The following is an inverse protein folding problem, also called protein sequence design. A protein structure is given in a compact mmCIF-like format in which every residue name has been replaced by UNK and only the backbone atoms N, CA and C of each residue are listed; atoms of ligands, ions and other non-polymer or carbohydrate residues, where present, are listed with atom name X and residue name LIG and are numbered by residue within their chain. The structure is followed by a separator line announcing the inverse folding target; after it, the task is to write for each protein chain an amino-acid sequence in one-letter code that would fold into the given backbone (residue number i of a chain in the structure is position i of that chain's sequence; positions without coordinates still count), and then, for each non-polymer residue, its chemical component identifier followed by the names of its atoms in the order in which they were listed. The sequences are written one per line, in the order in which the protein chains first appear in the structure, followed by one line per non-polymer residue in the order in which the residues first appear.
data_IF_209494954935
#
_entry.id   IF_209494954935
#
_cell.length_a   1.000
_cell.length_b   1.000
_cell.length_c   1.000
_cell.angle_alpha   90.00
_cell.angle_beta   90.00
_cell.angle_gamma   90.00
#
_symmetry.space_group_name_H-M   'P 1'
#
loop_
_entity.id
_entity.type
_entity.pdbx_description
1 polymer ?
#
# COMPACT_ATOMS: atom_id res chain seq x y z
N UNK A 1 -4.26 16.36 -21.90
CA UNK A 1 -4.50 15.62 -20.58
C UNK A 1 -4.74 14.31 -20.90
N UNK A 2 -3.00 14.02 -20.47
CA UNK A 2 -3.01 12.43 -20.80
C UNK A 2 -3.87 11.95 -19.87
N UNK A 3 -5.31 10.87 -19.89
CA UNK A 3 -5.49 9.88 -19.07
C UNK A 3 -4.76 9.39 -17.89
N UNK A 4 -4.47 10.09 -16.75
CA UNK A 4 -3.41 9.38 -15.79
C UNK A 4 -4.48 8.30 -15.53
N UNK A 5 -4.08 7.07 -15.44
CA UNK A 5 -4.56 5.57 -14.69
C UNK A 5 -5.12 6.16 -13.12
N UNK A 6 -5.92 5.72 -12.65
CA UNK A 6 -5.99 5.81 -11.49
C UNK A 6 -5.39 5.23 -10.98
N UNK A 7 -4.80 5.56 -9.44
CA UNK A 7 -3.65 4.74 -8.61
C UNK A 7 -4.33 3.09 -8.10
N UNK A 8 -5.79 3.13 -7.87
CA UNK A 8 -6.49 1.96 -7.39
C UNK A 8 -6.07 0.92 -8.80
N UNK A 9 -6.61 1.55 -9.93
CA UNK A 9 -6.40 0.76 -11.19
C UNK A 9 -4.79 0.36 -11.34
N UNK A 10 -3.78 0.88 -10.58
CA UNK A 10 -2.44 0.41 -11.38
C UNK A 10 -2.12 -0.74 -10.17
N UNK A 11 -2.85 -0.48 -9.40
CA UNK A 11 -2.21 -1.30 -8.01
C UNK A 11 -3.18 -2.77 -8.39
N UNK A 12 -4.35 -3.04 -9.07
CA UNK A 12 -5.00 -3.88 -9.58
C UNK A 12 -4.04 -4.92 -9.94
N UNK A 13 -3.54 -4.37 -11.28
CA UNK A 13 -2.67 -4.65 -12.27
C UNK A 13 -1.92 -5.22 -12.10
N UNK A 14 -0.88 -4.89 -10.73
CA UNK A 14 0.05 -5.40 -10.17
C UNK A 14 -0.06 -6.72 -9.31
N UNK A 15 -1.34 -6.38 -8.75
CA UNK A 15 -2.03 -7.94 -8.05
C UNK A 15 -2.41 -8.96 -8.39
N UNK A 16 -3.16 -8.51 -10.23
CA UNK A 16 -3.33 -9.49 -10.97
C UNK A 16 -1.96 -9.77 -11.52
N UNK A 17 -0.79 -9.72 -12.01
CA UNK A 17 0.20 -10.56 -12.02
C UNK A 17 0.83 -11.04 -11.51
N UNK A 18 0.38 -11.01 -10.17
CA UNK A 18 1.31 -11.51 -9.18
C UNK A 18 0.22 -12.81 -8.33
N UNK A 19 -1.25 -13.31 -9.26
CA UNK A 19 -2.29 -13.69 -8.87
C UNK A 19 -2.16 -15.37 -8.12
N UNK A 20 -0.91 -16.11 -8.58
CA UNK A 20 -0.45 -17.54 -8.85
C UNK A 20 0.04 -16.90 -6.98
N UNK A 21 1.15 -16.39 -6.63
CA UNK A 21 1.98 -16.07 -5.47
C UNK A 21 0.54 -15.77 -4.27
N UNK A 22 -0.21 -14.57 -4.81
CA UNK A 22 -1.30 -13.92 -3.82
C UNK A 22 -2.68 -15.18 -3.53
N UNK A 23 -2.38 -15.99 -4.48
CA UNK A 23 -3.78 -16.99 -4.12
C UNK A 23 -2.94 -17.54 -3.13
N UNK A 24 -1.69 -18.07 -3.44
CA UNK A 24 -1.23 -19.02 -2.11
C UNK A 24 -0.95 -18.57 -0.48
N UNK A 25 -0.78 -17.22 -0.56
CA UNK A 25 -0.94 -16.79 0.38
C UNK A 25 -1.90 -16.35 1.03
N UNK A 26 -3.47 -16.49 0.26
CA UNK A 26 -4.38 -16.40 0.71
C UNK A 26 -5.00 -17.97 1.26
N UNK A 27 -4.47 -19.38 0.48
CA UNK A 27 -4.40 -20.50 1.05
C UNK A 27 -4.02 -20.43 2.18
N UNK A 28 -2.59 -20.27 2.55
CA UNK A 28 -2.19 -20.57 3.77
C UNK A 28 -2.92 -19.33 4.94
N UNK A 29 -3.11 -18.25 4.31
CA UNK A 29 -3.84 -17.38 5.66
C UNK A 29 -5.36 -18.34 5.91
N UNK A 30 -6.10 -18.69 5.01
CA UNK A 30 -7.46 -19.57 5.33
C UNK A 30 -6.85 -20.86 6.20
N UNK A 31 -5.46 -21.70 6.36
CA UNK A 31 -5.55 -22.59 7.11
C UNK A 31 -5.18 -21.90 8.15
N UNK A 32 -4.17 -21.21 8.51
CA UNK A 32 -3.84 -20.49 9.85
C UNK A 32 -4.63 -20.32 10.38
N UNK A 33 -5.54 -19.13 9.75
CA UNK A 33 -6.65 -18.62 10.67
C UNK A 33 -8.11 -19.52 10.98
N UNK A 34 -8.06 -20.96 10.58
CA UNK A 34 -9.25 -21.45 10.73
C UNK A 34 -8.18 -22.20 11.79
N UNK A 35 -7.28 -22.93 12.05
CA UNK A 35 -6.67 -23.05 13.03
C UNK A 35 -6.31 -22.19 14.28
N UNK A 36 -5.95 -20.92 14.19
CA UNK A 36 -5.71 -20.37 15.06
C UNK A 36 -7.33 -19.97 16.22
N UNK A 37 -8.50 -20.03 14.83
CA UNK A 37 -9.88 -20.07 15.46
C UNK A 37 -10.45 -21.87 16.41
N UNK A 38 -9.66 -22.52 16.09
CA UNK A 38 -9.72 -23.70 16.88
C UNK A 38 -9.48 -23.61 17.98
N UNK A 39 -8.60 -22.42 18.87
CA UNK A 39 -8.13 -21.94 19.91
C UNK A 39 -9.30 -21.70 21.03
N UNK A 40 -10.38 -20.94 21.03
CA UNK A 40 -10.83 -20.60 21.63
C UNK A 40 -12.08 -21.87 21.79
N UNK A 41 -12.49 -23.10 20.76
CA UNK A 41 -13.11 -24.27 20.82
C UNK A 41 -12.27 -24.66 21.72
N UNK A 42 -11.45 -25.23 21.38
CA UNK A 42 -10.44 -26.05 22.56
C UNK A 42 -10.62 -25.62 24.15
N UNK A 43 -10.09 -24.35 24.01
CA UNK A 43 -10.30 -23.73 25.45
C UNK A 43 -11.71 -24.26 26.03
N UNK A 44 -13.28 -23.95 25.43
CA UNK A 44 -13.93 -24.28 25.58
C UNK A 44 -14.38 -26.03 26.30
N UNK A 45 -13.98 -26.22 25.39
CA UNK A 45 -14.06 -28.19 25.77
C UNK A 45 -13.10 -28.36 26.85
N UNK A 46 -11.82 -27.87 27.03
CA UNK A 46 -10.66 -27.96 28.76
C UNK A 46 -11.73 -27.48 29.47
N UNK A 47 -12.44 -26.38 29.41
CA UNK A 47 -13.28 -25.76 30.56
C UNK A 47 -14.44 -27.22 30.68
N UNK A 48 -15.10 -27.49 29.63
CA UNK A 48 -15.76 -28.48 30.06
C UNK A 48 -14.87 -30.00 30.67
N UNK A 49 -14.31 -30.62 30.21
CA UNK A 49 -13.30 -31.53 31.04
C UNK A 49 -12.91 -31.46 32.66
N UNK A 50 -12.67 -29.65 32.77
CA UNK A 50 -12.23 -29.54 33.92
C UNK A 50 -13.46 -29.22 34.93
N UNK A 51 -14.37 -28.75 34.33
CA UNK A 51 -15.92 -28.98 34.95
C UNK A 51 -16.86 -29.96 35.79
N UNK A 52 -16.12 -31.04 35.08
CA UNK A 52 -16.84 -32.28 34.90
C UNK A 52 -15.61 -33.38 35.75
N UNK A 53 -15.05 -32.21 36.10
CA UNK A 53 -14.17 -33.27 37.32
C UNK A 53 -13.42 -34.92 36.72
N UNK A 54 -13.03 -34.80 35.33
CA UNK A 54 -12.83 -35.51 34.67
C UNK A 54 -10.93 -35.57 33.97
N UNK A 55 -9.94 -35.84 34.67
CA UNK A 55 -8.82 -36.33 34.46
C UNK A 55 -8.85 -37.22 33.52
N UNK A 56 -9.23 -37.50 31.76
CA UNK A 56 -9.13 -37.91 30.97
C UNK A 56 -7.94 -38.20 30.16
N UNK A 57 -7.34 -38.91 29.23
CA UNK A 57 -6.33 -38.88 28.42
C UNK A 57 -7.08 -38.30 26.91
N UNK A 58 -8.04 -38.12 26.66
CA UNK A 58 -8.79 -37.25 25.89
C UNK A 58 -8.48 -35.40 26.32
N UNK A 59 -8.30 -34.96 27.60
CA UNK A 59 -8.00 -33.93 27.59
C UNK A 59 -6.39 -33.69 27.47
N UNK A 60 -5.53 -35.06 27.42
CA UNK A 60 -4.24 -34.74 26.79
C UNK A 60 -3.79 -35.09 25.39
N UNK A 61 -4.80 -35.95 24.83
CA UNK A 61 -5.09 -35.49 23.54
C UNK A 61 -5.37 -34.04 22.64
N UNK A 62 -6.28 -33.77 23.52
CA UNK A 62 -7.20 -32.05 22.71
C UNK A 62 -5.17 -30.97 23.44
N UNK A 63 -4.86 -30.74 24.41
CA UNK A 63 -3.88 -30.26 24.52
C UNK A 63 -3.17 -30.29 23.74
N UNK A 64 -2.37 -31.73 23.64
CA UNK A 64 -1.56 -31.99 22.24
C UNK A 64 -2.02 -31.36 21.18
N UNK A 65 -3.03 -31.59 20.61
CA UNK A 65 -3.35 -31.14 19.10
C UNK A 65 -3.91 -29.62 19.53
N UNK A 66 -3.90 -28.69 20.38
CA UNK A 66 -3.99 -27.50 20.17
C UNK A 66 -2.39 -26.86 20.27
N UNK A 67 -1.17 -27.34 21.01
CA UNK A 67 -0.30 -26.87 20.63
C UNK A 67 0.64 -27.26 19.53
N UNK A 68 0.17 -28.52 19.04
CA UNK A 68 0.62 -28.46 16.97
C UNK A 68 -0.13 -28.04 16.39
N UNK A 69 -1.70 -27.58 16.22
CA UNK A 69 -2.54 -26.58 15.72
C UNK A 69 -1.01 -24.87 16.01
N UNK A 70 -1.21 -24.50 17.28
CA UNK A 70 -0.22 -23.19 17.22
C UNK A 70 0.97 -23.40 16.41
N UNK A 71 1.95 -24.81 16.04
CA UNK A 71 2.85 -24.64 15.37
C UNK A 71 2.64 -24.57 14.33
N UNK A 72 1.34 -25.43 13.58
CA UNK A 72 1.44 -25.21 12.27
C UNK A 72 0.96 -23.92 11.29
N UNK A 73 0.35 -23.53 12.60
CA UNK A 73 -0.34 -22.09 12.38
C UNK A 73 1.14 -21.38 11.76
N UNK A 74 1.75 -21.17 12.61
CA UNK A 74 3.35 -19.98 12.74
C UNK A 74 3.92 -20.61 11.52
N UNK A 75 4.18 -22.06 10.66
CA UNK A 75 4.78 -22.25 9.90
C UNK A 75 4.11 -21.96 8.87
N UNK A 76 2.42 -21.77 8.75
CA UNK A 76 1.35 -21.33 7.62
C UNK A 76 2.10 -19.97 7.49
N UNK A 77 2.36 -19.25 8.43
CA UNK A 77 3.02 -17.84 8.46
C UNK A 77 4.26 -17.37 8.17
N UNK A 78 5.09 -18.41 7.98
CA UNK A 78 6.71 -18.30 7.99
C UNK A 78 6.72 -18.38 6.09
N UNK A 79 5.56 -19.21 5.71
CA UNK A 79 5.08 -19.88 4.56
C UNK A 79 5.12 -18.52 3.57
N UNK A 80 3.56 -17.60 4.16
CA UNK A 80 3.45 -16.71 3.54
C UNK A 80 4.41 -15.61 3.60
N UNK A 81 5.52 -15.38 4.56
CA UNK A 81 6.48 -14.23 4.41
C UNK A 81 7.57 -14.80 3.35
N UNK A 82 7.86 -15.99 3.38
CA UNK A 82 8.75 -16.47 2.03
C UNK A 82 7.73 -15.72 0.87
N UNK A 83 6.98 -16.16 0.64
CA UNK A 83 6.17 -16.05 -0.72
C UNK A 83 5.85 -13.91 -0.93
N UNK A 84 5.74 -13.47 0.54
CA UNK A 84 5.52 -12.05 0.26
C UNK A 84 7.11 -11.22 -0.23
N UNK A 85 8.36 -12.56 0.48
CA UNK A 85 9.42 -11.70 0.12
C UNK A 85 9.81 -11.63 -1.65
N UNK A 86 9.45 -12.54 -2.02
CA UNK A 86 9.78 -13.10 -3.12
C UNK A 86 8.84 -12.14 -4.06
N UNK A 87 7.46 -11.57 -3.77
CA UNK A 87 6.71 -10.37 -4.52
C UNK A 87 7.70 -9.50 -4.41
N UNK A 88 7.77 -9.00 -3.09
CA UNK A 88 8.75 -8.06 -3.28
C UNK A 88 9.72 -7.69 -4.08
N UNK A 89 10.92 -8.94 -4.15
CA UNK A 89 12.14 -9.20 -5.14
C UNK A 89 11.40 -8.58 -6.73
N UNK A 90 10.28 -9.07 -6.96
CA UNK A 90 10.21 -9.10 -8.05
C UNK A 90 9.54 -7.51 -8.52
N UNK A 91 8.84 -7.06 -7.60
CA UNK A 91 8.15 -6.10 -7.73
C UNK A 91 9.69 -4.67 -8.24
N UNK A 92 10.37 -5.13 -6.84
CA UNK A 92 11.82 -4.41 -7.16
C UNK A 92 12.78 -4.68 -8.55
N UNK A 93 12.24 -5.59 -9.11
CA UNK A 93 13.22 -5.93 -10.43
C UNK A 93 12.44 -5.20 -11.33
N UNK A 94 11.28 -5.39 -11.74
CA UNK A 94 10.39 -4.77 -12.52
C UNK A 94 10.33 -3.36 -12.81
N UNK A 95 10.43 -2.28 -11.68
CA UNK A 95 10.29 -0.96 -11.66
C UNK A 95 12.35 -0.73 -12.26
N UNK A 96 12.81 -1.35 -11.84
CA UNK A 96 14.30 -1.43 -12.50
C UNK A 96 14.28 -1.31 -13.66
N UNK A 97 14.08 -2.45 -14.33
CA UNK A 97 13.91 -2.64 -15.40
C UNK A 97 13.04 -1.60 -17.19
N UNK A 98 12.02 -1.11 -15.84
CA UNK A 98 10.61 -0.27 -16.20
C UNK A 98 11.67 1.40 -16.68
N UNK A 99 12.32 1.65 -15.39
CA UNK A 99 13.06 2.89 -15.44
C UNK A 99 14.26 3.17 -16.16
N UNK A 100 14.81 1.94 -15.87
CA UNK A 100 16.21 1.41 -17.16
C UNK A 100 15.98 1.67 -18.41
N UNK A 101 14.54 1.02 -18.80
CA UNK A 101 14.19 1.32 -20.20
C UNK A 101 13.63 2.39 -21.03
N UNK A 102 12.76 3.13 -20.07
CA UNK A 102 11.87 4.05 -20.51
C UNK A 102 12.77 5.56 -20.17
N UNK A 103 13.96 5.63 -19.17
CA UNK A 103 14.26 6.99 -19.01
C UNK A 103 15.15 7.04 -20.45
N UNK A 104 15.79 6.39 -21.37
CA UNK A 104 16.40 7.02 -22.45
C UNK A 104 15.51 7.37 -23.84
N UNK A 105 14.11 6.47 -23.41
CA UNK A 105 13.22 6.64 -24.68
C UNK A 105 12.08 7.72 -24.69
N UNK A 106 11.92 8.05 -22.75
CA UNK A 106 11.53 9.39 -22.99
C UNK A 106 11.04 10.55 -24.08
N UNK A 107 9.83 10.64 -24.57
CA UNK A 107 9.38 11.84 -25.39
C UNK A 107 9.30 13.39 -25.07
N UNK A 108 10.57 14.12 -25.48
CA UNK A 108 11.40 15.02 -24.96
C UNK A 108 9.93 15.84 -24.58
N UNK A 109 8.99 15.90 -25.56
CA UNK A 109 7.96 17.17 -25.59
C UNK A 109 7.06 16.93 -24.51
N UNK A 110 6.91 16.07 -23.57
CA UNK A 110 6.19 15.64 -22.37
C UNK A 110 6.91 15.47 -21.50
N UNK A 111 8.22 15.88 -21.57
CA UNK A 111 9.04 15.97 -20.64
C UNK A 111 9.35 17.12 -20.19
N UNK A 112 9.91 17.92 -20.69
CA UNK A 112 10.01 19.27 -20.93
C UNK A 112 10.27 20.21 -19.98
N UNK A 113 8.54 20.29 -19.59
CA UNK A 113 8.00 21.08 -18.52
C UNK A 113 8.47 20.34 -17.20
N UNK A 114 9.33 18.97 -16.86
CA UNK A 114 9.44 18.43 -15.78
C UNK A 114 11.13 18.54 -15.39
N UNK A 115 12.32 18.49 -14.29
CA UNK A 115 12.85 17.93 -14.00
C UNK A 115 12.98 16.55 -13.93
N UNK A 116 13.91 16.20 -14.85
CA UNK A 116 13.69 14.64 -14.82
C UNK A 116 14.55 14.23 -14.11
N UNK A 117 15.54 14.66 -13.35
CA UNK A 117 16.15 13.86 -11.96
C UNK A 117 15.59 13.63 -10.91
N UNK A 118 14.33 14.68 -10.48
CA UNK A 118 13.59 14.34 -9.63
C UNK A 118 12.49 13.42 -10.02
N UNK A 119 11.87 13.23 -11.43
CA UNK A 119 11.11 11.98 -11.81
C UNK A 119 11.50 10.81 -11.70
N UNK A 120 13.43 11.15 -11.75
CA UNK A 120 13.79 9.80 -11.41
C UNK A 120 14.05 9.56 -9.90
N UNK A 121 14.24 10.06 -9.12
CA UNK A 121 14.28 10.14 -7.55
C UNK A 121 12.66 9.64 -7.25
N UNK A 122 11.77 9.23 -7.77
CA UNK A 122 10.37 9.02 -7.44
C UNK A 122 10.79 7.43 -7.76
N UNK A 123 11.92 6.53 -8.22
CA UNK A 123 12.33 5.29 -8.18
C UNK A 123 12.46 4.49 -6.59
N UNK A 124 12.83 5.52 -5.79
CA UNK A 124 13.07 5.62 -4.25
C UNK A 124 11.24 5.13 -3.91
N UNK A 125 10.15 5.38 -4.38
CA UNK A 125 9.08 4.84 -4.26
C UNK A 125 9.02 3.40 -3.91
N UNK A 126 9.77 2.48 -4.77
CA UNK A 126 9.35 1.26 -4.92
C UNK A 126 9.78 0.63 -3.47
N UNK A 127 10.73 1.16 -2.92
CA UNK A 127 10.87 0.83 -1.62
C UNK A 127 9.46 0.96 -0.62
N UNK A 128 8.99 2.18 -0.42
CA UNK A 128 7.52 2.40 0.22
C UNK A 128 6.52 1.56 -0.18
N UNK A 129 6.41 1.00 -1.72
CA UNK A 129 5.54 0.12 -2.37
C UNK A 129 5.75 -1.05 -1.51
N UNK A 130 7.29 -1.68 -1.76
CA UNK A 130 7.06 -3.54 -1.25
C UNK A 130 6.88 -3.13 0.25
N UNK A 131 7.40 -2.36 1.35
CA UNK A 131 7.03 -2.01 2.38
C UNK A 131 6.03 -2.31 2.75
N UNK A 132 5.00 -1.48 1.78
CA UNK A 132 3.43 -1.27 1.74
C UNK A 132 2.42 -2.49 1.83
N UNK A 133 3.26 -2.74 0.72
CA UNK A 133 2.41 -4.32 -0.04
C UNK A 133 2.73 -5.54 1.00
N UNK A 134 3.87 -5.26 1.31
CA UNK A 134 4.52 -6.78 2.27
C UNK A 134 3.19 -7.00 3.38
N UNK A 135 3.20 -5.56 4.13
CA UNK A 135 2.52 -5.32 5.32
C UNK A 135 0.83 -5.49 5.26
N UNK A 136 0.54 -5.43 4.11
CA UNK A 136 -0.80 -5.63 3.35
C UNK A 136 -0.93 -6.88 3.03
N UNK A 137 -0.35 -7.56 2.00
CA UNK A 137 -0.77 -9.28 2.18
C UNK A 137 -0.40 -9.94 3.45
N UNK A 138 0.39 -9.24 4.55
CA UNK A 138 0.52 -9.98 5.95
C UNK A 138 -0.39 -10.03 6.14
N UNK A 139 -1.11 -9.25 6.39
CA UNK A 139 -1.99 -8.89 7.64
C UNK A 139 -3.60 -8.72 7.21
N UNK A 140 -3.67 -8.07 5.75
CA UNK A 140 -5.46 -8.07 5.55
C UNK A 140 -6.26 -9.87 5.39
N UNK A 141 -5.17 -10.83 4.69
CA UNK A 141 -6.37 -11.48 4.46
C UNK A 141 -6.27 -12.77 5.37
N UNK A 142 -5.69 -12.66 6.68
CA UNK A 142 -5.43 -13.33 7.86
C UNK A 142 -6.53 -12.45 8.60
N UNK A 143 -6.40 -11.30 8.94
CA UNK A 143 -7.52 -10.26 9.64
C UNK A 143 -8.88 -10.35 8.96
N UNK A 144 -9.35 -10.80 7.53
CA UNK A 144 -10.60 -10.85 6.78
C UNK A 144 -10.52 -12.21 7.16
N UNK A 145 -10.05 -13.07 6.82
CA UNK A 145 -10.34 -14.74 7.29
C UNK A 145 -10.86 -14.97 8.88
N UNK A 146 -10.05 -14.32 10.09
CA UNK A 146 -10.79 -14.42 11.31
C UNK A 146 -11.99 -13.21 11.65
N UNK A 147 -12.03 -12.33 10.77
CA UNK A 147 -13.25 -11.56 10.89
C UNK A 147 -14.77 -12.43 10.37
N UNK A 148 -14.32 -13.01 9.09
CA UNK A 148 -15.29 -13.97 8.87
C UNK A 148 -15.65 -15.17 9.28
N UNK A 149 -15.05 -16.01 9.44
CA UNK A 149 -14.88 -17.18 10.20
C UNK A 149 -14.99 -16.89 12.27
N UNK A 150 -14.88 -16.19 12.65
CA UNK A 150 -14.98 -15.45 13.98
C UNK A 150 -16.11 -15.29 14.18
N UNK A 151 -16.96 -14.28 13.21
CA UNK A 151 -18.15 -14.29 13.39
C UNK A 151 -19.13 -14.99 13.37
N UNK A 152 -18.91 -15.73 11.94
CA UNK A 152 -19.17 -17.15 12.03
C UNK A 152 -19.51 -17.73 12.75
N UNK A 153 -18.48 -18.24 13.46
CA UNK A 153 -18.02 -19.61 14.58
C UNK A 153 -19.28 -18.43 16.01
N UNK A 154 -19.49 -17.07 16.32
CA UNK A 154 -19.94 -16.58 17.24
C UNK A 154 -21.60 -17.01 17.25
N UNK A 155 -21.66 -16.60 15.83
CA UNK A 155 -23.04 -16.68 15.28
C UNK A 155 -24.07 -18.33 15.61
N UNK A 156 -23.04 -19.33 15.94
CA UNK A 156 -23.62 -20.49 16.38
C UNK A 156 -23.82 -20.93 17.71
N UNK A 157 -23.94 -19.81 18.41
CA UNK A 157 -23.74 -20.01 20.01
C UNK A 157 -24.86 -18.97 20.62
N UNK A 158 -25.19 -18.27 19.90
CA UNK A 158 -26.29 -17.63 20.29
C UNK A 158 -27.17 -16.66 19.17
N UNK A 159 -28.28 -16.54 18.31
CA UNK A 159 -28.77 -15.72 17.60
C UNK A 159 -28.81 -14.13 17.85
N UNK A 160 -28.47 -13.89 18.98
CA UNK A 160 -27.99 -12.38 19.22
C UNK A 160 -26.71 -11.89 18.75
N UNK A 161 -25.52 -13.17 18.65
CA UNK A 161 -24.34 -12.34 17.95
C UNK A 161 -24.89 -12.44 16.41
N UNK A 162 -25.51 -13.08 15.95
CA UNK A 162 -25.83 -12.60 14.44
C UNK A 162 -26.04 -11.56 13.79
N UNK A 163 -26.93 -10.65 14.86
CA UNK A 163 -27.14 -9.53 15.02
C UNK A 163 -26.06 -8.24 15.30
N UNK A 164 -25.02 -8.97 16.24
CA UNK A 164 -23.80 -8.00 16.43
C UNK A 164 -22.65 -8.08 15.67
N UNK A 165 -22.67 -9.17 14.92
CA UNK A 165 -21.89 -9.77 13.53
C UNK A 165 -21.92 -8.48 12.31
N UNK A 166 -23.46 -8.49 12.02
CA UNK A 166 -24.23 -7.54 11.24
C UNK A 166 -24.01 -5.83 11.23
N UNK A 167 -23.82 -5.55 13.06
CA UNK A 167 -23.60 -4.39 12.67
C UNK A 167 -21.91 -3.99 12.98
N UNK A 168 -21.02 -5.28 13.65
CA UNK A 168 -19.63 -5.00 13.60
C UNK A 168 -19.26 -4.92 11.87
N UNK A 169 -19.87 -5.56 10.96
CA UNK A 169 -19.37 -5.36 9.59
C UNK A 169 -19.88 -3.97 8.84
N UNK A 170 -21.06 -3.66 9.31
CA UNK A 170 -21.36 -1.97 8.82
C UNK A 170 -20.74 -1.30 9.20
N UNK A 171 -20.38 -1.08 10.72
CA UNK A 171 -19.72 0.04 11.38
C UNK A 171 -18.14 -0.35 10.51
N UNK A 172 -17.89 -1.07 10.54
CA UNK A 172 -16.48 -1.69 9.62
C UNK A 172 -16.66 -0.86 8.08
N UNK A 173 -17.57 -0.92 7.56
CA UNK A 173 -17.75 -0.68 6.47
C UNK A 173 -17.58 0.98 5.75
N UNK A 174 -18.51 1.60 6.82
CA UNK A 174 -18.86 3.01 7.22
C UNK A 174 -17.53 3.68 7.83
N UNK A 175 -17.00 3.11 8.66
CA UNK A 175 -15.49 3.58 8.85
C UNK A 175 -14.47 3.87 7.31
N UNK A 176 -14.52 2.81 6.44
CA UNK A 176 -13.77 2.96 5.19
C UNK A 176 -14.44 3.46 4.21
N UNK A 177 -16.01 3.89 4.01
CA UNK A 177 -16.16 4.56 3.35
C UNK A 177 -16.26 5.95 3.57
N UNK A 178 -16.70 6.16 4.65
CA UNK A 178 -16.07 7.71 5.25
C UNK A 178 -15.08 8.46 4.78
N UNK A 179 -13.91 7.17 5.43
CA UNK A 179 -12.32 8.30 5.38
C UNK A 179 -11.74 7.53 4.44
N UNK A 180 -12.07 6.77 3.40
CA UNK A 180 -11.11 6.16 2.53
C UNK A 180 -10.71 7.36 1.68
N UNK A 181 -11.48 7.72 1.20
CA UNK A 181 -11.43 8.69 -0.14
C UNK A 181 -10.44 10.24 0.42
N UNK A 182 -10.65 10.59 1.25
CA UNK A 182 -9.92 11.87 2.04
C UNK A 182 -8.67 11.36 2.49
N UNK A 183 -8.08 10.48 3.24
CA UNK A 183 -7.00 9.57 3.57
C UNK A 183 -6.20 9.48 2.11
N UNK A 184 -6.70 9.27 0.81
CA UNK A 184 -5.82 9.00 -0.46
C UNK A 184 -5.32 10.75 -0.82
N UNK A 185 -6.55 11.39 -0.57
CA UNK A 185 -6.24 12.57 -1.27
C UNK A 185 -5.39 13.61 -0.35
N UNK A 186 -5.45 13.44 1.16
CA UNK A 186 -4.60 13.64 1.91
C UNK A 186 -3.09 13.61 1.55
N UNK A 187 -2.73 12.10 1.47
CA UNK A 187 -1.72 11.21 1.30
C UNK A 187 -1.16 11.36 0.21
N UNK A 188 -1.84 11.53 -0.92
CA UNK A 188 -0.91 12.44 -2.24
C UNK A 188 -0.66 13.89 -2.07
N UNK A 189 -1.54 14.32 -1.41
CA UNK A 189 -1.34 16.16 -1.23
C UNK A 189 0.14 16.37 -0.14
N UNK A 190 0.24 15.33 0.71
CA UNK A 190 1.28 15.46 1.55
C UNK A 190 2.76 15.01 0.40
N UNK A 191 2.93 13.50 -0.31
CA UNK A 191 3.92 13.51 -1.14
C UNK A 191 4.02 14.13 -1.88
N UNK A 192 3.44 15.08 -2.64
CA UNK A 192 3.20 16.52 -3.45
C UNK A 192 3.75 17.23 -3.40
N UNK A 193 3.90 17.72 -1.61
CA UNK A 193 4.50 18.89 -0.99
C UNK A 193 6.11 18.42 -0.65
N UNK A 194 6.37 16.79 -0.43
CA UNK A 194 7.66 16.00 -0.25
C UNK A 194 8.46 16.52 -1.37
N UNK A 195 8.03 16.11 -2.54
CA UNK A 195 8.54 16.19 -3.83
C UNK A 195 9.06 17.38 -4.13
N UNK A 196 8.05 18.43 -3.94
CA UNK A 196 8.37 19.45 -4.21
C UNK A 196 9.52 20.74 -2.98
N UNK A 197 9.57 19.77 -2.23
CA UNK A 197 11.00 20.20 -0.80
C UNK A 197 12.53 19.50 -1.34
N UNK A 198 12.03 17.86 -1.86
CA UNK A 198 13.09 17.82 -2.78
C UNK A 198 13.89 18.28 -4.01
N UNK A 199 12.65 18.29 -4.47
CA UNK A 199 13.41 18.78 -6.34
C UNK A 199 13.64 20.51 -5.87
N UNK A 200 13.59 20.86 -4.61
CA UNK A 200 13.99 22.33 -4.47
C UNK A 200 15.73 21.88 -3.90
N UNK A 201 15.81 20.95 -3.28
CA UNK A 201 17.29 20.66 -2.51
C UNK A 201 18.37 20.02 -3.86
N UNK A 202 17.67 19.53 -4.96
CA UNK A 202 18.14 19.37 -5.75
C UNK A 202 18.78 20.62 -6.96
N UNK A 203 17.71 21.39 -7.08
CA UNK A 203 18.31 22.77 -7.91
C UNK A 203 19.21 23.32 -7.06
N UNK A 204 18.86 23.46 -5.69
CA UNK A 204 19.94 23.86 -5.15
C UNK A 204 21.43 23.37 -4.92
N UNK A 205 21.52 22.20 -5.14
CA UNK A 205 22.98 21.51 -5.55
C UNK A 205 23.40 21.77 -7.04
N UNK A 206 22.39 21.55 -8.05
CA UNK A 206 22.59 21.79 -8.80
C UNK A 206 23.72 23.12 -9.68
N UNK A 207 22.33 24.18 -8.92
CA UNK A 207 23.09 25.70 -9.10
C UNK A 207 24.02 26.26 -7.63
N UNK A 208 24.55 24.88 -6.90
CA UNK A 208 25.30 25.28 -5.99
C UNK A 208 26.34 26.48 -5.86
N UNK A 209 26.69 26.67 -7.33
CA UNK A 209 28.21 27.83 -7.24
C UNK A 209 27.00 29.04 -7.30
N UNK A 210 25.90 29.34 -8.14
CA UNK A 210 25.63 30.58 -8.05
C UNK A 210 24.36 30.89 -6.66
N UNK A 211 24.26 30.05 -5.69
CA UNK A 211 24.16 30.15 -4.68
C UNK A 211 25.46 30.68 -3.66
N UNK A 212 26.49 30.33 -3.76
CA UNK A 212 27.54 30.91 -3.10
C UNK A 212 27.91 32.25 -3.59
N UNK A 213 27.67 32.44 -4.83
CA UNK A 213 27.53 34.17 -5.02
C UNK A 213 26.84 34.89 -4.54
N UNK A 214 25.33 34.69 -4.49
CA UNK A 214 24.28 35.30 -4.19
C UNK A 214 23.93 35.07 -2.24
N UNK A 215 25.40 35.28 -1.75
CA UNK A 215 24.95 34.27 0.03
C UNK A 215 24.23 35.69 0.77
N UNK A 216 24.11 36.66 0.36
CA UNK A 216 23.13 37.89 1.23
C UNK A 216 21.97 37.67 0.98
N UNK A 217 21.62 37.22 0.32
CA UNK A 217 19.74 36.97 0.10
C UNK A 217 19.31 36.29 0.94
N UNK A 218 19.44 34.97 1.47
CA UNK A 218 19.04 34.38 2.51
C UNK A 218 17.52 33.71 1.41
N UNK A 219 17.64 34.14 0.17
CA UNK A 219 16.33 33.58 -0.44
C UNK A 219 16.64 31.71 -0.44
N UNK A 220 17.55 31.14 -0.42
CA UNK A 220 16.95 29.57 -0.63
C UNK A 220 16.56 29.17 1.00
N UNK A 221 17.58 29.70 2.07
CA UNK A 221 16.53 28.86 3.02
C UNK A 221 14.96 29.79 3.36
N UNK A 222 14.67 30.80 3.17
CA UNK A 222 13.34 31.11 2.84
C UNK A 222 12.17 30.54 2.28
N UNK A 223 12.98 29.91 0.92
CA UNK A 223 12.17 28.90 -0.13
C UNK A 223 11.75 27.05 0.67
N UNK A 224 13.20 27.27 0.95
CA UNK A 224 12.86 25.93 1.88
C UNK A 224 12.08 25.76 3.12
N UNK A 225 12.01 26.71 4.01
CA UNK A 225 11.08 27.40 5.19
C UNK A 225 9.84 27.15 4.65
N UNK A 226 9.56 28.26 4.05
CA UNK A 226 8.22 28.03 3.32
C UNK A 226 7.53 26.18 2.53
N UNK A 227 8.12 25.69 1.56
CA UNK A 227 8.00 24.71 1.42
C UNK A 227 7.96 23.49 2.74
N UNK A 228 8.40 23.66 3.30
CA UNK A 228 8.45 22.84 4.77
C UNK A 228 7.32 23.24 5.52
N UNK A 229 7.02 24.42 5.50
CA UNK A 229 5.60 24.64 6.20
C UNK A 229 4.63 23.97 5.27
N UNK A 230 4.15 24.14 4.08
CA UNK A 230 3.25 23.38 3.48
C UNK A 230 3.65 22.00 3.61
N UNK A 231 4.80 21.35 3.76
CA UNK A 231 4.87 20.02 3.68
C UNK A 231 4.43 19.33 4.83
N UNK A 232 4.73 20.18 6.35
CA UNK A 232 4.17 20.09 7.78
C UNK A 232 2.76 20.10 7.71
N UNK A 233 1.76 21.23 7.22
CA UNK A 233 0.68 21.00 6.73
C UNK A 233 -0.05 19.94 6.53
N UNK A 234 0.38 19.75 5.44
CA UNK A 234 -0.08 18.28 4.81
C UNK A 234 0.04 17.22 5.64
N UNK A 235 1.03 17.13 6.15
CA UNK A 235 1.34 15.99 6.67
C UNK A 235 0.58 15.90 8.04
N UNK A 236 0.38 17.19 8.84
CA UNK A 236 -0.68 17.18 10.01
C UNK A 236 -2.30 16.76 9.41
N UNK A 237 -2.56 17.65 7.84
CA UNK A 237 -3.99 17.19 7.74
C UNK A 237 -4.16 15.74 7.12
N UNK A 238 -2.80 14.82 6.96
CA UNK A 238 -3.12 13.42 6.61
C UNK A 238 -2.90 12.85 7.91
N UNK A 239 -2.72 12.93 8.64
CA UNK A 239 -2.24 12.45 10.58
C UNK A 239 -3.63 12.58 10.81
N UNK A 240 -4.63 14.05 11.06
CA UNK A 240 -5.74 13.93 11.15
C UNK A 240 -7.01 12.89 10.91
N UNK A 241 -6.86 12.70 9.31
CA UNK A 241 -7.90 11.94 9.36
C UNK A 241 -7.17 10.24 9.47
N UNK A 242 -6.31 9.57 9.44
CA UNK A 242 -5.70 8.78 10.36
C UNK A 242 -5.83 8.59 11.82
N UNK A 243 -5.99 9.75 12.65
CA UNK A 243 -6.28 9.92 14.27
C UNK A 243 -7.82 9.83 14.04
N UNK A 244 -8.69 10.19 13.19
CA UNK A 244 -9.98 10.16 13.15
C UNK A 244 -10.50 8.50 13.39
N UNK A 245 -9.50 7.79 12.33
CA UNK A 245 -10.14 6.61 12.05
C UNK A 245 -9.65 5.52 13.75
N UNK A 246 -8.28 5.97 13.84
CA UNK A 246 -7.86 5.55 14.90
C UNK A 246 -9.15 5.83 16.36
N UNK A 247 -9.62 6.87 16.53
CA UNK A 247 -10.76 7.76 17.66
C UNK A 247 -12.14 6.56 17.01
N UNK A 248 -12.24 6.18 16.46
CA UNK A 248 -13.56 5.62 15.40
C UNK A 248 -13.58 3.93 16.01
N UNK A 249 -12.29 3.93 15.97
CA UNK A 249 -11.89 2.49 16.14
C UNK A 249 -11.70 1.70 17.95
N UNK A 250 -11.46 3.20 18.72
CA UNK A 250 -11.34 2.76 20.01
C UNK A 250 -12.62 3.17 20.59
N UNK A 251 -13.60 3.73 19.92
CA UNK A 251 -14.78 3.87 20.73
C UNK A 251 -15.94 2.58 20.29
N UNK A 252 -15.33 2.06 18.95
CA UNK A 252 -16.04 0.77 18.57
C UNK A 252 -15.25 -0.07 19.50
N UNK A 253 -14.06 0.00 20.04
CA UNK A 253 -13.25 -1.65 20.71
C UNK A 253 -13.98 -1.24 22.13
N UNK A 254 -14.01 -0.28 22.54
CA UNK A 254 -15.10 0.15 23.87
C UNK A 254 -16.22 -0.59 23.66
N UNK A 255 -17.16 0.19 23.13
CA UNK A 255 -18.77 -0.20 22.80
C UNK A 255 -18.97 -1.67 22.97
N UNK A 256 -17.84 -2.37 21.64
CA UNK A 256 -17.65 -3.86 21.70
C UNK A 256 -18.14 -4.56 23.00
N UNK A 257 -16.57 -4.46 23.49
CA UNK A 257 -16.14 -5.08 24.51
C UNK A 257 -17.67 -4.94 26.12
N UNK A 258 -18.23 -3.75 25.99
CA UNK A 258 -18.62 -3.62 26.75
C UNK A 258 -20.25 -4.15 26.85
N UNK A 259 -20.46 -4.08 25.50
CA UNK A 259 -21.80 -5.22 24.74
C UNK A 259 -21.65 -6.08 25.22
N UNK A 260 -20.43 -6.65 24.65
CA UNK A 260 -20.63 -8.44 25.04
C UNK A 260 -19.85 -8.47 26.62
N UNK A 261 -19.58 -8.08 27.17
CA UNK A 261 -19.62 -8.44 28.69
C UNK A 261 -20.87 -8.42 29.43
N UNK A 262 -21.18 -7.38 28.72
CA UNK A 262 -23.16 -6.74 29.45
C UNK A 262 -24.12 -8.24 29.35
N UNK A 263 -24.25 -8.66 28.19
CA UNK A 263 -24.92 -9.53 27.23
C UNK A 263 -24.47 -11.04 27.48
N UNK A 264 -23.41 -11.19 27.23
CA UNK A 264 -22.65 -12.26 27.61
C UNK A 264 -22.78 -12.72 29.08
N UNK A 265 -22.74 -11.78 29.71
CA UNK A 265 -23.46 -12.41 31.65
C UNK A 265 -24.60 -12.26 31.66
N UNK A 266 -25.86 -11.66 30.76
CA UNK A 266 -27.16 -11.58 30.96
C UNK A 266 -27.32 -13.25 30.52
N UNK A 267 -26.72 -13.63 29.34
CA UNK A 267 -27.34 -14.95 28.72
C UNK A 267 -26.96 -16.25 29.33
N UNK A 268 -25.66 -15.90 29.94
CA UNK A 268 -25.12 -16.67 31.46
C UNK A 268 -25.64 -17.11 32.57
N UNK A 269 -26.24 -15.87 32.82
CA UNK A 269 -27.08 -15.90 34.35
C UNK A 269 -28.53 -16.75 33.77
N UNK A 270 -28.83 -16.11 32.34
CA UNK A 270 -30.48 -17.10 32.10
C UNK A 270 -30.14 -18.68 31.62
N UNK A 271 -28.79 -18.92 31.89
CA UNK A 271 -28.64 -19.92 31.34
C UNK A 271 -28.66 -20.80 30.15
N UNK A 272 -28.74 -19.55 29.43
CA UNK A 272 -28.71 -19.85 27.61
C UNK A 272 -27.27 -20.26 27.16
N UNK A 273 -26.20 -19.65 27.62
CA UNK A 273 -24.75 -19.97 27.33
C UNK A 273 -23.90 -20.60 28.28
N UNK A 274 -23.81 -21.84 28.56
CA UNK A 274 -22.03 -22.26 29.69
C UNK A 274 -21.37 -21.25 30.04
N UNK A 275 -20.48 -21.50 30.79
CA UNK A 275 -19.35 -21.30 31.34
C UNK A 275 -17.91 -21.33 30.19
N UNK A 276 -18.10 -22.46 29.97
CA UNK A 276 -17.14 -22.43 29.28
C UNK A 276 -17.19 -22.00 27.62
N UNK A 277 -18.76 -21.92 26.93
CA UNK A 277 -19.35 -20.74 25.55
C UNK A 277 -18.92 -19.58 26.06
N UNK A 278 -19.01 -18.96 27.27
CA UNK A 278 -18.66 -17.39 27.32
C UNK A 278 -17.35 -17.48 27.30
N UNK A 279 -16.84 -17.88 27.70
CA UNK A 279 -15.03 -17.70 27.43
C UNK A 279 -14.91 -17.81 25.77
N UNK A 280 -15.16 -18.64 25.23
CA UNK A 280 -14.73 -18.76 23.82
C UNK A 280 -15.38 -18.19 23.23
N UNK A 281 -16.14 -17.30 23.22
CA UNK A 281 -16.98 -16.16 22.56
C UNK A 281 -15.95 -15.27 22.96
N UNK A 282 -16.11 -14.66 24.08
CA UNK A 282 -15.26 -13.59 24.49
C UNK A 282 -13.80 -13.60 24.12
N UNK A 283 -13.35 -14.85 23.77
CA UNK A 283 -12.01 -15.05 23.00
C UNK A 283 -12.16 -14.79 21.43
N UNK A 284 -13.24 -15.18 21.38
CA UNK A 284 -13.54 -15.25 19.52
C UNK A 284 -13.56 -13.57 19.53
N UNK A 285 -14.04 -12.88 19.70
CA UNK A 285 -14.72 -11.67 19.69
C UNK A 285 -13.34 -10.66 20.23
N UNK A 286 -12.34 -10.97 21.02
CA UNK A 286 -10.92 -10.48 20.81
C UNK A 286 -10.39 -10.28 19.76
N UNK A 287 -10.19 -12.26 19.25
CA UNK A 287 -9.53 -12.44 17.57
C UNK A 287 -10.18 -11.12 16.96
N UNK A 288 -11.67 -10.88 16.62
CA UNK A 288 -12.07 -10.31 15.80
C UNK A 288 -12.02 -8.94 16.05
N UNK A 289 -11.82 -8.33 17.52
CA UNK A 289 -11.70 -6.97 17.68
C UNK A 289 -10.00 -6.98 17.24
N UNK A 290 -9.17 -7.73 17.47
CA UNK A 290 -7.85 -7.66 16.71
C UNK A 290 -7.62 -7.71 15.18
N UNK A 291 -8.12 -8.04 14.38
CA UNK A 291 -8.62 -8.15 13.47
C UNK A 291 -9.03 -6.90 12.30
N UNK A 292 -10.04 -6.45 13.48
CA UNK A 292 -10.64 -5.22 12.85
C UNK A 292 -10.01 -4.11 12.79
N UNK A 293 -8.79 -3.80 13.93
CA UNK A 293 -7.81 -3.01 14.42
C UNK A 293 -6.33 -3.09 13.34
N UNK A 294 -6.09 -4.29 12.86
CA UNK A 294 -5.14 -4.28 12.28
C UNK A 294 -5.79 -3.81 10.51
N UNK A 295 -6.78 -4.64 10.23
CA UNK A 295 -7.30 -3.47 9.36
C UNK A 295 -7.28 -1.67 9.05
N UNK A 296 -7.33 -1.38 9.98
CA UNK A 296 -7.89 0.37 10.05
C UNK A 296 -6.45 0.42 10.79
N UNK A 297 -5.69 0.29 11.38
CA UNK A 297 -4.37 0.71 11.82
C UNK A 297 -3.23 0.37 10.03
N UNK A 298 -3.84 -0.36 9.11
CA UNK A 298 -2.73 -0.56 8.06
C UNK A 298 -3.68 0.26 7.01
N UNK A 299 -4.50 0.88 7.69
CA UNK A 299 -5.35 2.04 6.35
C UNK A 299 -3.88 3.07 5.53
N UNK A 300 -3.12 3.44 6.70
CA UNK A 300 -1.83 4.32 6.13
C UNK A 300 -0.83 3.59 4.89
N UNK A 301 -0.44 1.99 5.40
CA UNK A 301 -0.11 1.55 4.48
C UNK A 301 -0.65 1.31 3.44
N UNK A 302 -2.37 0.85 3.11
CA UNK A 302 -2.68 1.32 1.91
C UNK A 302 -3.22 2.28 1.17
N UNK A 303 -2.91 4.36 1.73
CA UNK A 303 -2.85 5.12 1.24
C UNK A 303 -1.54 5.65 0.96
N UNK A 304 -0.28 4.93 1.31
CA UNK A 304 1.08 5.03 1.02
C UNK A 304 1.39 3.96 -0.19
N UNK A 305 0.95 2.72 -0.41
CA UNK A 305 0.86 1.79 -1.38
C UNK A 305 0.47 2.45 -2.86
N UNK A 306 -0.79 3.08 -2.78
CA UNK A 306 -1.38 3.61 -3.52
C UNK A 306 -0.84 5.22 -4.41
N UNK A 307 0.15 5.78 -3.50
CA UNK A 307 0.39 7.20 -3.45
C UNK A 307 2.26 6.78 -3.72
N UNK A 308 2.63 5.31 -3.64
CA UNK A 308 3.44 5.14 -4.61
C UNK A 308 3.36 4.54 -5.91
N UNK A 309 2.39 4.00 -6.16
CA UNK A 309 2.23 3.49 -7.35
C UNK A 309 1.52 4.47 -7.97
N UNK A 310 1.29 5.79 -7.47
CA UNK A 310 0.71 6.79 -8.81
C UNK A 310 2.51 7.93 -8.72
N UNK A 311 3.24 7.72 -8.06
CA UNK A 311 4.44 8.10 -7.92
C UNK A 311 5.13 7.69 -9.21
N UNK A 312 5.42 6.39 -9.14
CA UNK A 312 6.27 5.76 -9.93
C UNK A 312 5.40 5.51 -11.34
N UNK A 313 4.08 5.90 -11.35
CA UNK A 313 3.47 5.79 -12.73
C UNK A 313 3.67 7.34 -13.58
N UNK A 314 3.84 8.24 -12.42
CA UNK A 314 4.13 9.40 -13.15
C UNK A 314 5.50 9.33 -14.54
N UNK A 315 6.36 8.60 -14.18
CA UNK A 315 7.83 8.05 -15.14
C UNK A 315 7.75 7.08 -15.88
N UNK A 316 6.50 5.82 -15.40
CA UNK A 316 6.13 4.68 -16.83
C UNK A 316 5.03 4.91 -17.49
N UNK A 317 4.58 5.95 -17.27
CA UNK A 317 2.99 6.07 -18.01
C UNK A 317 3.36 6.89 -18.65
N UNK A 318 4.55 7.61 -19.12
CA UNK A 318 5.18 8.62 -19.78
C UNK A 318 5.02 8.29 -21.57
N UNK A 319 4.50 8.69 -22.53
CA UNK A 319 4.99 8.24 -23.99
C UNK A 319 6.33 8.10 -24.28
N UNK A 320 6.97 7.10 -24.72
CA UNK A 320 7.86 7.21 -25.57
C UNK A 320 8.44 7.33 -26.98
N UNK A 321 9.30 7.72 -27.35
CA UNK A 321 9.63 8.11 -28.69
C UNK A 321 9.27 6.78 -29.42
N UNK A 322 8.68 7.46 -30.26
CA UNK A 322 8.63 6.05 -32.10
C UNK A 322 9.72 6.44 -32.61
N UNK A 323 10.42 5.08 -32.48
CA UNK A 323 11.72 5.25 -33.40
C UNK A 323 11.35 4.64 -34.67
N UNK A 324 11.89 5.25 -36.03
CA UNK A 324 11.62 5.07 -37.56
C UNK A 324 12.00 3.87 -37.07
N UNK A 325 10.78 3.11 -38.52
CA UNK A 325 11.29 1.80 -38.61
C UNK A 325 12.57 1.50 -39.78
N UNK A 326 13.11 2.74 -40.29
CA UNK A 326 14.41 2.44 -40.76
C UNK A 326 15.48 2.46 -39.76
N UNK A 327 16.45 1.18 -39.95
CA UNK A 327 17.85 0.53 -39.31
C UNK A 327 18.91 1.38 -40.33
N UNK A 328 19.50 1.60 -39.55
CA UNK A 328 21.08 2.83 -40.20
C UNK A 328 22.08 1.33 -40.41
N UNK A 329 22.93 0.79 -41.21
CA UNK A 329 23.81 -0.45 -41.23
C UNK A 329 24.71 0.31 -40.92
N UNK A 330 25.44 -0.46 -40.04
CA UNK A 330 27.05 0.01 -38.89
C UNK A 330 27.82 -0.06 -40.15
N UNK A 331 28.68 1.22 -40.43
CA UNK A 331 30.08 1.64 -41.09
C UNK A 331 29.52 2.30 -42.44
N UNK A 332 28.35 2.85 -42.92
CA UNK A 332 28.23 3.74 -43.63
C UNK A 332 28.61 5.03 -43.35
N UNK A 333 28.76 5.99 -44.29
CA UNK A 333 29.39 7.33 -43.76
C UNK A 333 28.07 7.72 -44.10
N UNK A 334 27.76 8.93 -42.62
CA UNK A 334 26.45 9.28 -43.00
C UNK A 334 26.25 11.07 -42.95
N UNK A 335 25.64 11.37 -43.71
CA UNK A 335 25.68 13.03 -44.36
C UNK A 335 24.32 13.52 -43.60
N UNK A 336 24.17 14.61 -43.02
CA UNK A 336 22.83 15.18 -42.57
C UNK A 336 22.76 16.78 -43.72
N UNK A 337 21.43 16.45 -44.16
CA UNK A 337 21.23 17.60 -45.29
C UNK A 337 19.58 18.27 -44.73
N UNK A 338 19.51 19.33 -44.58
CA UNK A 338 17.97 20.10 -43.53
C UNK A 338 17.52 21.02 -44.77
N UNK A 339 17.02 21.19 -45.46
CA UNK A 339 16.19 21.89 -46.49
C UNK A 339 15.03 22.71 -46.25
N UNK A 340 15.27 23.85 -46.14
CA UNK A 340 13.82 25.10 -45.50
C UNK A 340 13.43 24.62 -44.06
N UNK A 341 14.17 24.20 -43.02
CA UNK A 341 14.06 23.18 -42.22
C UNK A 341 13.09 24.82 -41.01
N UNK A 342 12.13 24.34 -40.68
CA UNK A 342 11.44 25.50 -39.90
C UNK A 342 10.76 24.35 -38.31
N UNK A 343 10.78 24.95 -37.26
CA UNK A 343 10.73 23.92 -35.91
C UNK A 343 10.64 25.07 -34.66
N UNK A 344 9.43 25.08 -34.29
CA UNK A 344 9.18 25.35 -33.19
C UNK A 344 8.67 24.34 -32.03
N UNK A 345 8.84 24.39 -30.97
CA UNK A 345 7.73 24.02 -29.45
C UNK A 345 6.53 24.05 -29.10
N UNK A 346 5.54 25.47 -29.80
CA UNK A 346 4.85 25.92 -30.04
C UNK A 346 4.79 25.89 -32.02
N UNK A 347 3.17 25.86 -32.34
CA UNK A 347 3.28 25.94 -33.29
C UNK A 347 3.13 27.48 -34.01
N UNK A 348 2.74 28.13 -32.88
CA UNK A 348 2.46 30.08 -33.07
C UNK A 348 4.21 30.34 -32.93
N UNK A 349 5.40 30.21 -31.95
CA UNK A 349 6.47 29.93 -31.92
C UNK A 349 7.31 29.61 -32.74
N UNK A 350 8.00 29.72 -34.01
CA UNK A 350 9.04 28.85 -34.55
C UNK A 350 10.34 29.38 -33.85
N UNK A 351 11.10 28.60 -33.12
CA UNK A 351 12.36 28.98 -32.79
C UNK A 351 13.39 29.13 -34.02
N UNK A 352 13.37 27.87 -35.04
CA UNK A 352 14.05 27.94 -36.43
C UNK A 352 13.11 28.06 -37.50
N UNK A 353 14.02 28.79 -38.03
CA UNK A 353 12.73 29.46 -39.55
C UNK A 353 13.96 29.53 -40.55
N UNK A 354 13.32 28.41 -41.60
CA UNK A 354 13.78 28.28 -43.13
C UNK A 354 14.89 28.10 -43.18
N UNK A 355 15.84 27.24 -42.14
CA UNK A 355 17.20 26.74 -41.87
C UNK A 355 17.40 26.06 -42.77
N UNK A 356 18.46 25.96 -43.82
CA UNK A 356 19.28 24.94 -44.54
C UNK A 356 20.53 25.03 -44.77
N UNK A 357 20.89 23.78 -44.28
CA UNK A 357 22.29 23.44 -44.01
C UNK A 357 22.63 22.01 -44.40
N UNK A 358 24.15 21.63 -44.93
CA UNK A 358 24.53 20.08 -45.26
C UNK A 358 26.30 20.25 -44.44
N UNK A 359 25.88 19.29 -43.68
CA UNK A 359 27.12 18.23 -42.73
C UNK A 359 27.40 17.07 -43.56
N UNK A 360 28.69 16.73 -44.19
CA UNK A 360 29.02 15.87 -44.71
C UNK A 360 29.51 14.81 -43.83
N UNK A 361 29.63 13.42 -44.25
CA UNK A 361 30.09 12.65 -43.09
C UNK A 361 31.57 13.46 -42.07
N UNK A 362 31.70 13.22 -40.99
CA UNK A 362 33.13 13.24 -40.28
C UNK A 362 33.19 14.68 -40.21
N UNK A 363 32.13 15.63 -40.62
CA UNK A 363 32.06 17.19 -40.66
C UNK A 363 31.77 17.85 -38.98
N UNK A 364 32.43 18.49 -38.50
CA UNK A 364 32.00 19.47 -37.32
C UNK A 364 31.72 20.32 -37.52
N UNK A 365 30.23 20.86 -37.06
CA UNK A 365 29.70 22.22 -36.77
C UNK A 365 29.20 22.67 -35.53
N UNK A 366 29.78 24.12 -35.35
CA UNK A 366 29.24 24.66 -34.21
C UNK A 366 28.66 25.82 -34.18
#
# INVERSE_FOLDING_TARGET
MANSVHPVTRLFRLVQEEKSDISAIYFYAILGGLIQLSMPLGIQTIIGFVLGGSMSASLIVLISALVLGVMLSGMMQINQMKIIEKIQQKIYVRFSYAFADRIPKLDMKHVDGFYLPELVNRFFETVSLQKGISKLLLDFPVATIQIFFGLLLLSFYHPFFILFSLLLVFILWLILYVTGNRGLDSSLTESRHKYSLAGWFEEMARLNKSFRFSAASGMHLKKADHKTIQYLSARTSHFQVLLLQYRTLLAFKVAITAAMLIFGVILLLNQQINIGQFVAAELIILIVISAVEKIITNLDSVYDVLTAVEKLGKLTDKPVEVCGSYKVQEGIPLSVEAHHLTFGYDAQKPVIKDLSFQVQSGGKVC
#
